data_IF_051985840581
#
_entry.id   IF_051985840581
#
_cell.length_a   1.000
_cell.length_b   1.000
_cell.length_c   1.000
_cell.angle_alpha   90.00
_cell.angle_beta   90.00
_cell.angle_gamma   90.00
#
_symmetry.space_group_name_H-M   'P 1'
#
loop_
_entity.id
_entity.type
_entity.pdbx_description
1 polymer ?
#
# COMPACT_ATOMS: atom_id res chain seq x y z
N UNK A 1 -3.94 12.58 9.66
CA UNK A 1 -2.73 11.23 10.10
C UNK A 1 -2.62 11.53 11.67
N UNK A 2 -2.94 10.68 12.07
CA UNK A 2 -3.36 11.10 13.71
C UNK A 2 -2.35 10.15 14.51
N UNK A 3 -1.89 8.93 13.66
CA UNK A 3 -0.96 7.91 14.01
C UNK A 3 0.31 7.94 13.69
N UNK A 4 0.26 8.08 11.91
CA UNK A 4 1.60 8.32 11.24
C UNK A 4 2.44 9.16 11.42
N UNK A 5 1.81 10.60 11.48
CA UNK A 5 2.66 11.83 11.65
C UNK A 5 3.32 11.95 13.15
N UNK A 6 2.97 11.08 14.43
CA UNK A 6 4.04 11.61 15.25
C UNK A 6 5.36 10.02 14.89
N UNK A 7 5.33 9.56 13.97
CA UNK A 7 6.30 8.76 14.10
C UNK A 7 7.18 9.19 13.26
N UNK A 8 6.74 9.76 12.04
CA UNK A 8 7.50 10.08 11.21
C UNK A 8 8.32 12.07 11.21
N UNK A 9 7.82 12.35 12.65
CA UNK A 9 7.91 13.74 12.39
C UNK A 9 9.31 13.83 12.91
N UNK A 10 9.86 15.27 12.01
CA UNK A 10 11.28 16.03 12.05
C UNK A 10 12.40 15.13 11.18
N UNK A 11 12.03 14.42 10.68
CA UNK A 11 12.44 12.94 9.37
C UNK A 11 12.14 12.56 8.27
N UNK A 12 10.86 12.71 8.32
CA UNK A 12 10.18 12.30 6.83
C UNK A 12 8.91 12.93 6.68
N UNK A 13 8.41 12.61 5.49
CA UNK A 13 6.93 13.53 4.58
C UNK A 13 5.74 12.20 4.10
N UNK A 14 5.11 12.45 4.38
CA UNK A 14 3.99 11.86 3.83
C UNK A 14 2.84 12.46 2.52
N UNK A 15 2.51 11.76 1.95
CA UNK A 15 1.45 12.34 0.69
C UNK A 15 0.48 11.49 0.63
N UNK A 16 -0.70 12.45 1.65
CA UNK A 16 -1.98 11.70 1.01
C UNK A 16 -2.13 12.04 -0.39
N UNK A 17 -2.83 11.14 -0.89
CA UNK A 17 -3.74 11.19 -2.29
C UNK A 17 -2.57 11.44 -3.71
N UNK A 18 -1.29 11.06 -4.19
CA UNK A 18 -0.44 11.25 -4.80
C UNK A 18 -0.50 10.79 -6.43
N UNK A 19 -1.05 11.72 -7.08
CA UNK A 19 -1.06 11.55 -8.39
C UNK A 19 0.21 11.58 -9.29
N UNK A 20 0.19 10.21 -10.50
CA UNK A 20 1.35 10.26 -11.40
C UNK A 20 1.44 10.95 -12.18
N UNK A 21 2.52 11.32 -13.09
CA UNK A 21 2.20 11.51 -14.27
C UNK A 21 1.16 11.05 -15.38
N UNK A 22 1.01 9.98 -15.07
CA UNK A 22 -0.16 9.09 -16.34
C UNK A 22 -1.90 8.75 -15.09
N UNK A 23 -1.82 10.04 -14.32
CA UNK A 23 -3.25 10.31 -13.44
C UNK A 23 -3.41 8.97 -12.51
N UNK A 24 -2.64 7.85 -12.49
CA UNK A 24 -2.80 6.96 -11.17
C UNK A 24 -2.35 7.31 -10.09
N UNK A 25 -3.59 6.92 -9.15
CA UNK A 25 -3.52 7.84 -7.65
C UNK A 25 -3.02 6.68 -6.66
N UNK A 26 -2.06 7.13 -5.84
CA UNK A 26 -2.14 5.94 -4.84
C UNK A 26 -2.60 6.64 -3.77
N UNK A 27 -3.48 6.03 -2.58
CA UNK A 27 -3.31 6.45 -1.03
C UNK A 27 -2.77 6.99 -0.37
N UNK A 28 -1.10 6.44 -0.43
CA UNK A 28 -0.26 6.44 0.85
C UNK A 28 1.11 6.60 0.09
N UNK A 29 2.20 7.68 0.31
CA UNK A 29 3.55 7.37 0.16
C UNK A 29 4.22 8.18 1.03
N UNK A 30 5.25 7.40 1.75
CA UNK A 30 5.41 8.29 3.07
C UNK A 30 7.31 8.39 2.64
N UNK A 31 7.67 9.34 2.99
CA UNK A 31 8.84 8.86 3.09
C UNK A 31 10.09 9.27 3.92
N UNK A 32 10.47 8.47 4.39
CA UNK A 32 11.56 8.23 5.97
C UNK A 32 12.74 7.77 6.06
N UNK A 33 13.66 8.60 6.21
CA UNK A 33 15.21 8.18 6.40
C UNK A 33 15.61 7.54 4.71
N UNK A 34 15.00 8.38 3.63
CA UNK A 34 16.12 8.06 2.61
C UNK A 34 15.02 6.56 2.03
N UNK A 35 14.04 5.97 2.35
CA UNK A 35 13.45 5.14 2.31
C UNK A 35 11.60 5.61 1.64
N UNK A 36 11.38 4.93 0.42
CA UNK A 36 9.56 5.44 0.44
C UNK A 36 8.68 4.17 0.39
N UNK A 37 7.74 4.01 1.10
CA UNK A 37 6.84 3.66 1.45
C UNK A 37 5.30 3.51 0.86
N UNK A 38 4.71 2.94 -0.02
CA UNK A 38 3.63 2.92 -1.20
C UNK A 38 2.73 2.04 -0.15
N UNK A 39 1.79 2.76 -0.04
CA UNK A 39 0.68 1.59 0.59
C UNK A 39 -0.70 2.28 0.24
N UNK A 40 -1.31 1.39 -0.08
CA UNK A 40 -2.60 1.57 -0.97
C UNK A 40 -3.94 0.92 0.74
N UNK A 41 -4.88 1.49 0.52
CA UNK A 41 -6.06 1.28 1.53
C UNK A 41 -6.92 0.19 0.55
N UNK A 42 -7.69 -0.17 1.02
CA UNK A 42 -8.60 -1.37 0.46
C UNK A 42 -9.87 -1.54 1.27
N UNK A 43 -11.01 -1.57 0.69
CA UNK A 43 -12.00 -2.43 1.28
C UNK A 43 -12.66 -3.44 0.74
N UNK A 44 -12.16 -4.80 1.07
CA UNK A 44 -12.34 -5.89 0.91
C UNK A 44 -14.03 -6.26 0.50
N UNK A 45 -13.87 -6.76 -0.67
CA UNK A 45 -15.43 -6.80 -1.49
C UNK A 45 -15.04 -8.55 -2.24
N UNK A 46 -14.46 -9.38 -2.43
CA UNK A 46 -13.99 -10.21 -3.26
C UNK A 46 -12.72 -10.10 -3.77
N UNK A 47 -12.48 -11.53 -4.37
CA UNK A 47 -10.81 -11.79 -4.64
C UNK A 47 -10.40 -11.27 -6.01
N UNK A 48 -11.63 -11.01 -6.98
CA UNK A 48 -11.27 -10.67 -8.00
C UNK A 48 -10.98 -9.33 -7.98
N UNK A 49 -11.45 -8.40 -6.90
CA UNK A 49 -10.99 -6.82 -6.75
C UNK A 49 -9.60 -7.16 -5.73
N UNK A 50 -9.04 -7.83 -5.43
CA UNK A 50 -7.96 -8.30 -4.70
C UNK A 50 -7.07 -8.46 -5.92
N UNK A 51 -6.69 -8.85 -6.86
CA UNK A 51 -5.99 -9.23 -8.01
C UNK A 51 -6.06 -7.92 -8.82
N UNK A 52 -7.32 -7.56 -8.87
CA UNK A 52 -6.85 -5.55 -9.67
C UNK A 52 -5.94 -4.59 -8.99
N UNK A 53 -5.97 -4.87 -7.84
CA UNK A 53 -5.26 -3.71 -6.43
C UNK A 53 -4.26 -3.88 -6.42
N UNK A 54 -3.56 -5.44 -6.49
CA UNK A 54 -2.06 -6.18 -6.35
C UNK A 54 -1.78 -5.56 -7.59
N UNK A 55 -2.25 -5.47 -9.33
CA UNK A 55 -1.27 -5.08 -10.02
C UNK A 55 -0.98 -3.21 -10.15
N UNK A 56 -1.64 -2.83 -9.57
CA UNK A 56 -1.85 -1.59 -9.43
C UNK A 56 -0.81 -0.69 -8.78
N UNK A 57 -0.58 -1.47 -7.64
CA UNK A 57 0.65 -1.48 -6.81
C UNK A 57 1.53 -1.64 -6.98
N UNK A 58 1.42 -2.76 -8.00
CA UNK A 58 2.59 -3.55 -8.79
C UNK A 58 3.50 -2.44 -10.08
N UNK A 59 2.44 -1.78 -10.66
CA UNK A 59 2.76 -0.94 -11.51
C UNK A 59 3.39 0.34 -11.65
N UNK A 60 3.09 0.87 -10.15
CA UNK A 60 3.25 1.78 -9.26
C UNK A 60 5.38 1.72 -8.96
N UNK A 61 5.03 0.59 -8.24
CA UNK A 61 6.30 -0.15 -7.64
C UNK A 61 7.41 -0.28 -8.54
N UNK A 62 6.49 -0.68 -9.68
CA UNK A 62 7.99 -0.46 -11.19
C UNK A 62 8.47 0.59 -11.69
N UNK A 63 7.38 1.43 -11.18
CA UNK A 63 7.47 3.01 -12.26
C UNK A 63 8.46 3.93 -10.69
N UNK A 64 8.93 3.54 -9.78
CA UNK A 64 9.63 4.02 -8.87
C UNK A 64 10.99 3.16 -8.56
N UNK A 65 11.25 2.11 -8.88
CA UNK A 65 12.04 1.62 -8.61
C UNK A 65 11.97 0.25 -7.41
N UNK A 66 10.98 0.95 -7.11
CA UNK A 66 10.64 0.05 -5.37
C UNK A 66 10.41 -1.77 -5.87
N UNK A 67 10.99 -2.29 -4.80
CA UNK A 67 10.87 -3.42 -4.61
C UNK A 67 9.61 -3.68 -3.53
N UNK A 68 9.34 -3.95 -2.87
CA UNK A 68 8.08 -3.65 -2.12
C UNK A 68 7.19 -2.44 -1.84
N UNK A 69 5.71 -3.31 -1.40
CA UNK A 69 4.74 -2.44 -1.13
C UNK A 69 3.92 -2.42 0.07
N UNK A 70 2.72 -1.96 0.47
CA UNK A 70 2.13 -1.93 1.01
C UNK A 70 0.64 -1.98 1.22
N UNK A 71 -0.41 -2.80 1.58
CA UNK A 71 -1.62 -2.84 1.39
C UNK A 71 -2.53 -3.23 2.97
N UNK A 72 -3.83 -2.13 2.82
CA UNK A 72 -4.38 -2.68 4.25
C UNK A 72 -5.77 -2.72 3.86
N UNK A 73 -6.28 -4.16 4.04
CA UNK A 73 -7.49 -4.60 3.79
C UNK A 73 -8.29 -4.75 4.14
N UNK A 74 -9.31 -3.48 4.52
CA UNK A 74 -10.57 -3.58 5.44
C UNK A 74 -11.50 -4.66 5.21
N UNK A 75 -11.48 -5.92 5.56
CA UNK A 75 -12.73 -6.61 5.27
C UNK A 75 -13.65 -7.02 6.36
N UNK A 76 -14.66 -6.77 6.22
CA UNK A 76 -16.07 -6.72 7.00
C UNK A 76 -16.62 -8.01 7.43
N UNK A 77 -16.07 -8.75 6.56
CA UNK A 77 -16.59 -10.06 6.89
C UNK A 77 -16.65 -10.68 8.37
N UNK A 78 -17.12 -11.37 8.71
CA UNK A 78 -17.61 -11.98 9.98
C UNK A 78 -16.60 -13.41 9.96
N UNK A 79 -16.20 -13.85 8.47
CA UNK A 79 -15.55 -14.94 9.03
C UNK A 79 -14.06 -14.98 8.26
N UNK A 80 -13.72 -13.47 8.02
CA UNK A 80 -12.39 -13.34 7.62
C UNK A 80 -10.89 -13.96 7.93
N UNK A 81 -10.13 -14.18 8.27
CA UNK A 81 -8.69 -14.04 8.38
C UNK A 81 -8.23 -13.30 8.39
N UNK A 82 -7.89 -13.03 9.28
CA UNK A 82 -7.05 -11.38 10.14
C UNK A 82 -5.30 -11.90 10.51
N UNK A 83 -4.84 -10.88 9.89
CA UNK A 83 -3.16 -10.95 9.61
C UNK A 83 -2.46 -10.35 8.67
N UNK A 84 -1.26 -10.31 9.02
CA UNK A 84 -0.06 -10.10 8.17
C UNK A 84 0.17 -11.41 7.07
N UNK A 85 0.30 -10.79 5.59
CA UNK A 85 0.40 -11.69 4.51
C UNK A 85 1.35 -11.43 3.60
N UNK A 86 2.23 -11.90 3.18
CA UNK A 86 3.25 -11.65 1.92
C UNK A 86 3.02 -11.98 1.02
N UNK A 87 2.92 -11.19 -0.39
CA UNK A 87 2.32 -11.52 -1.42
C UNK A 87 3.37 -11.19 -2.75
N UNK A 88 3.70 -12.51 -3.05
CA UNK A 88 4.55 -12.29 -4.34
C UNK A 88 3.90 -11.71 -5.52
N UNK A 89 4.16 -10.35 -6.25
CA UNK A 89 3.63 -10.52 -7.78
C UNK A 89 5.22 -9.82 -8.77
N UNK A 90 5.11 -11.24 -9.91
CA UNK A 90 6.17 -10.59 -10.10
C UNK A 90 7.97 -10.97 -9.54
N UNK A 91 8.39 -9.99 -9.40
CA UNK A 91 9.96 -9.81 -8.52
C UNK A 91 9.64 -8.68 -7.35
N UNK A 92 8.59 -8.34 -7.00
CA UNK A 92 7.87 -7.44 -6.31
C UNK A 92 7.08 -8.20 -4.84
N UNK A 93 7.41 -7.68 -3.26
CA UNK A 93 6.79 -8.07 -2.48
C UNK A 93 5.85 -6.91 -2.20
N UNK A 94 4.33 -7.81 -1.84
CA UNK A 94 3.72 -6.82 -1.53
C UNK A 94 3.37 -7.44 0.25
N UNK A 95 3.41 -6.39 1.37
CA UNK A 95 2.97 -6.87 2.57
C UNK A 95 1.20 -6.27 2.80
N UNK A 96 0.24 -7.81 2.71
CA UNK A 96 -0.97 -7.27 2.95
C UNK A 96 -1.44 -7.28 4.65
N UNK A 97 -1.75 -6.22 5.31
CA UNK A 97 -2.53 -6.66 6.84
C UNK A 97 -3.78 -6.22 6.45
N UNK A 98 -4.67 -7.35 6.81
CA UNK A 98 -5.82 -7.93 6.84
C UNK A 98 -6.79 -7.56 8.11
N UNK A 99 -7.57 -6.52 8.43
CA UNK A 99 -7.98 -5.89 9.53
C UNK A 99 -9.85 -5.84 9.70
#
# INVERSE_FOLDING_TARGET
MLFLKPIINGTGNCYVEPETRNRERMDLVVDYRGEQFVVELKIWHGDAYNKRGEKQIAEYLEYYELKKGYMISFNFNKKKEIGVKDIVVGDKLLVEAVV
#
